data_IF_249164941406
#
_entry.id   IF_249164941406
#
_cell.length_a   1.000
_cell.length_b   1.000
_cell.length_c   1.000
_cell.angle_alpha   90.00
_cell.angle_beta   90.00
_cell.angle_gamma   90.00
#
_symmetry.space_group_name_H-M   'P 1'
#
loop_
_entity.id
_entity.type
_entity.pdbx_description
1 polymer ?
#
# COMPACT_ATOMS: atom_id res chain seq x y z
N UNK A 1 -1.25 14.85 -8.04
CA UNK A 1 -2.08 13.77 -9.73
C UNK A 1 -1.27 12.47 -9.74
N UNK A 2 -1.65 11.63 -10.31
CA UNK A 2 -0.75 10.18 -10.81
C UNK A 2 -1.69 9.67 -11.88
N UNK A 3 -1.28 8.48 -11.68
CA UNK A 3 -1.39 7.20 -12.93
C UNK A 3 -2.18 5.84 -12.50
N UNK A 4 -3.09 5.53 -12.59
CA UNK A 4 -3.55 4.22 -12.03
C UNK A 4 -3.58 3.24 -12.84
N UNK A 5 -3.86 1.82 -12.51
CA UNK A 5 -4.35 0.91 -13.70
C UNK A 5 -4.79 -0.87 -12.48
N UNK A 6 -5.37 -1.42 -13.34
CA UNK A 6 -6.13 -2.53 -12.56
C UNK A 6 -5.84 -3.86 -13.75
N UNK A 7 -5.71 -4.83 -13.70
CA UNK A 7 -5.97 -6.42 -14.30
C UNK A 7 -7.67 -6.42 -14.05
N UNK A 8 -8.29 -6.94 -14.93
CA UNK A 8 -9.89 -7.35 -15.41
C UNK A 8 -9.88 -8.41 -15.85
N UNK A 9 -10.41 -10.08 -15.23
CA UNK A 9 -10.80 -10.61 -16.10
C UNK A 9 -12.56 -10.60 -16.52
N UNK A 10 -12.62 -10.53 -17.73
CA UNK A 10 -13.88 -11.06 -18.65
C UNK A 10 -14.62 -12.33 -17.91
N UNK A 11 -13.82 -13.08 -17.79
CA UNK A 11 -14.03 -14.89 -17.75
C UNK A 11 -12.83 -15.94 -16.58
N UNK A 12 -13.73 -16.73 -16.45
CA UNK A 12 -12.90 -18.07 -15.83
C UNK A 12 -11.65 -17.89 -16.65
N UNK A 13 -10.52 -17.93 -15.74
CA UNK A 13 -9.48 -18.17 -16.68
C UNK A 13 -8.23 -19.05 -15.33
N UNK A 14 -8.83 -19.56 -14.42
CA UNK A 14 -7.63 -20.09 -13.86
C UNK A 14 -6.46 -19.37 -13.16
N UNK A 15 -5.32 -20.11 -12.36
CA UNK A 15 -4.85 -19.37 -11.64
C UNK A 15 -4.28 -18.52 -12.62
N UNK A 16 -3.63 -16.94 -12.13
CA UNK A 16 -2.96 -16.05 -12.47
C UNK A 16 -1.54 -15.77 -11.54
N UNK A 17 -0.56 -15.02 -11.87
CA UNK A 17 0.31 -14.10 -11.30
C UNK A 17 0.52 -12.77 -12.05
N UNK A 18 0.49 -11.56 -11.07
CA UNK A 18 0.77 -10.76 -11.67
C UNK A 18 2.34 -10.38 -11.82
N UNK A 19 2.80 -9.95 -13.10
CA UNK A 19 3.97 -9.60 -13.02
C UNK A 19 4.30 -8.43 -13.72
N UNK A 20 3.79 -7.11 -12.97
CA UNK A 20 3.95 -6.37 -13.19
C UNK A 20 4.83 -5.32 -12.18
N UNK A 21 6.25 -4.48 -13.44
CA UNK A 21 6.95 -3.88 -12.74
C UNK A 21 6.96 -2.30 -12.76
N UNK A 22 7.76 -1.29 -12.11
CA UNK A 22 8.32 -0.23 -11.99
C UNK A 22 9.70 0.12 -12.44
N UNK A 23 9.90 0.03 -13.68
CA UNK A 23 11.36 0.27 -13.64
C UNK A 23 11.16 2.35 -13.86
N UNK A 24 12.31 2.62 -13.12
CA UNK A 24 12.65 3.87 -12.89
C UNK A 24 13.94 4.02 -14.10
N UNK A 25 14.19 5.35 -14.64
CA UNK A 25 14.52 6.12 -15.71
C UNK A 25 16.07 6.17 -15.14
N UNK A 26 16.28 6.31 -13.82
CA UNK A 26 17.78 6.87 -12.98
C UNK A 26 17.88 5.99 -11.93
N UNK A 27 18.56 6.16 -11.11
CA UNK A 27 19.25 5.78 -9.75
C UNK A 27 18.78 6.66 -9.28
N UNK A 28 17.47 7.08 -8.47
CA UNK A 28 16.79 8.16 -7.31
C UNK A 28 16.97 7.48 -5.82
N UNK A 29 16.90 8.44 -5.21
CA UNK A 29 16.67 8.06 -3.58
C UNK A 29 15.06 7.65 -3.52
N UNK A 30 15.14 6.49 -2.58
CA UNK A 30 13.92 6.07 -2.00
C UNK A 30 14.04 5.96 -0.56
N UNK A 31 12.65 5.66 -0.12
CA UNK A 31 12.02 5.83 1.12
C UNK A 31 10.67 4.37 1.17
N UNK A 32 10.64 3.55 2.32
CA UNK A 32 9.67 2.59 2.38
C UNK A 32 9.17 2.14 3.58
N UNK A 33 7.97 2.17 3.46
CA UNK A 33 6.71 1.91 4.46
C UNK A 33 7.76 0.84 5.45
N UNK A 34 7.57 0.07 6.62
CA UNK A 34 8.71 -0.72 7.40
C UNK A 34 7.91 -1.30 8.49
N UNK A 35 6.52 -1.22 8.50
CA UNK A 35 6.03 -2.15 9.22
C UNK A 35 5.69 -0.55 10.85
N UNK A 36 5.38 -1.47 11.66
CA UNK A 36 5.44 -0.49 13.01
C UNK A 36 7.11 -0.25 13.31
N UNK A 37 8.33 -0.55 12.73
CA UNK A 37 9.50 0.25 12.43
C UNK A 37 9.74 1.50 12.07
N UNK A 38 11.08 1.89 12.16
CA UNK A 38 11.72 2.61 11.60
C UNK A 38 11.38 2.65 9.98
N UNK A 39 11.10 3.91 9.44
CA UNK A 39 10.85 3.40 7.84
C UNK A 39 12.24 3.37 7.10
N UNK A 40 12.61 2.58 6.29
CA UNK A 40 13.44 2.58 5.59
C UNK A 40 13.91 3.59 3.89
N UNK A 41 15.67 3.57 4.10
CA UNK A 41 15.81 5.11 3.64
C UNK A 41 16.39 6.19 4.86
N UNK A 42 16.19 7.48 3.53
CA UNK A 42 17.01 7.30 2.30
C UNK A 42 18.06 6.32 1.60
N UNK A 43 17.77 5.60 0.82
CA UNK A 43 18.70 4.60 -0.08
C UNK A 43 18.52 4.79 -1.19
N UNK A 44 19.29 4.25 -2.14
CA UNK A 44 19.59 4.17 -3.83
C UNK A 44 18.64 3.31 -4.01
N UNK A 45 17.35 3.74 -5.29
CA UNK A 45 17.24 2.33 -6.33
C UNK A 45 18.29 1.31 -6.14
N UNK A 46 19.34 1.10 -6.80
CA UNK A 46 20.30 0.33 -7.17
C UNK A 46 21.04 -0.71 -5.68
N UNK A 47 20.59 0.03 -4.79
CA UNK A 47 21.37 -0.52 -2.86
C UNK A 47 20.29 -1.04 -2.39
N UNK A 48 18.96 -1.03 -3.14
CA UNK A 48 17.93 -2.23 -2.55
C UNK A 48 17.67 -3.56 -3.14
N UNK A 49 17.41 -4.26 -1.79
CA UNK A 49 17.64 -5.66 -1.97
C UNK A 49 16.49 -6.15 -1.64
N UNK A 50 15.94 -7.38 -2.25
CA UNK A 50 14.70 -7.94 -1.79
C UNK A 50 13.62 -7.47 -1.61
N UNK A 51 12.36 -7.51 -0.35
CA UNK A 51 11.27 -7.12 -0.74
C UNK A 51 11.13 -6.04 0.08
N UNK A 52 10.19 -5.22 -0.01
CA UNK A 52 10.11 -3.70 0.69
C UNK A 52 8.12 -3.68 0.70
N UNK A 53 7.61 -3.24 1.51
CA UNK A 53 6.47 -2.38 1.79
C UNK A 53 6.16 -0.79 0.99
N UNK A 54 4.98 -0.91 0.11
CA UNK A 54 4.04 0.25 -0.10
C UNK A 54 3.71 1.16 1.32
N UNK A 55 4.44 2.35 1.11
CA UNK A 55 4.19 3.24 0.13
C UNK A 55 6.15 3.41 -0.10
N UNK A 56 6.04 3.49 -1.38
CA UNK A 56 7.76 3.95 -1.59
C UNK A 56 7.59 4.70 -2.53
N UNK A 57 8.55 6.23 -1.58
CA UNK A 57 8.17 7.29 -2.04
C UNK A 57 9.79 7.66 -2.75
N UNK A 58 9.78 8.35 -3.65
CA UNK A 58 11.01 8.27 -4.64
C UNK A 58 11.05 9.78 -5.17
N UNK A 59 12.22 10.25 -4.42
CA UNK A 59 12.69 11.41 -4.87
C UNK A 59 13.62 11.36 -6.26
N UNK A 60 12.61 12.19 -7.15
CA UNK A 60 13.29 11.24 -9.14
C UNK A 60 14.31 12.68 -9.59
N UNK A 61 13.70 14.36 -8.60
CA UNK A 61 14.18 15.29 -9.15
C UNK A 61 13.72 16.16 -7.70
N UNK A 62 14.42 17.54 -8.17
CA UNK A 62 14.31 18.48 -7.09
C UNK A 62 12.72 18.54 -6.59
N UNK A 63 12.52 18.91 -8.04
CA UNK A 63 10.58 19.19 -7.77
C UNK A 63 9.87 18.09 -8.71
N UNK A 64 10.65 16.82 -8.44
CA UNK A 64 9.49 15.68 -8.61
C UNK A 64 9.75 14.31 -8.01
N UNK A 65 8.63 14.34 -6.97
CA UNK A 65 8.05 12.96 -6.19
C UNK A 65 7.40 12.25 -6.81
N UNK A 66 7.54 10.87 -6.40
CA UNK A 66 6.63 9.72 -7.17
C UNK A 66 6.54 8.72 -5.59
N UNK A 67 4.97 8.24 -5.95
CA UNK A 67 5.06 7.34 -4.69
C UNK A 67 4.37 5.78 -5.49
N UNK A 68 4.88 4.69 -5.13
CA UNK A 68 4.34 3.55 -5.63
C UNK A 68 3.23 2.99 -4.45
N UNK A 69 1.87 2.99 -4.68
CA UNK A 69 0.73 2.67 -4.05
C UNK A 69 -0.29 1.56 -4.12
N UNK A 70 -0.89 1.17 -3.73
CA UNK A 70 -2.26 0.58 -4.34
C UNK A 70 -3.26 1.33 -3.98
N UNK A 71 -4.45 0.85 -4.01
CA UNK A 71 -6.07 1.18 -3.82
C UNK A 71 -7.22 0.09 -4.00
N UNK A 72 -8.31 0.43 -3.70
CA UNK A 72 -9.31 -0.49 -3.86
C UNK A 72 -9.32 -1.82 -3.71
N UNK A 73 -8.30 -2.69 -2.66
CA UNK A 73 -7.90 -3.85 -1.64
C UNK A 73 -9.08 -4.92 -1.57
N UNK A 74 -10.45 -5.39 -2.66
CA UNK A 74 -11.21 -5.85 -2.59
C UNK A 74 -11.05 -7.38 -2.79
N UNK A 75 -9.98 -8.09 -3.71
CA UNK A 75 -10.26 -8.82 -4.01
C UNK A 75 -8.23 -8.46 -4.35
N UNK A 76 -7.70 -9.82 -3.66
CA UNK A 76 -6.11 -10.11 -4.19
C UNK A 76 -5.03 -9.91 -3.04
N UNK A 77 -4.08 -9.94 -2.98
CA UNK A 77 -2.75 -9.44 -2.20
C UNK A 77 -2.74 -8.20 -1.78
N UNK A 78 -1.88 -7.75 -1.03
CA UNK A 78 -1.19 -6.70 -0.82
C UNK A 78 0.06 -6.64 -1.69
N UNK A 79 -0.02 -5.19 -1.83
CA UNK A 79 1.39 -4.97 -2.60
C UNK A 79 2.20 -5.58 -1.97
N UNK A 80 3.28 -6.12 -2.38
CA UNK A 80 4.84 -6.07 -1.80
C UNK A 80 5.60 -5.49 -3.18
N UNK A 81 7.02 -5.00 -3.31
CA UNK A 81 7.51 -4.87 -4.14
C UNK A 81 9.03 -5.53 -4.08
N UNK A 82 9.35 -6.01 -4.94
CA UNK A 82 10.46 -6.91 -5.14
C UNK A 82 11.68 -6.26 -5.97
N UNK A 83 13.06 -5.68 -5.25
CA UNK A 83 14.20 -5.60 -6.32
C UNK A 83 15.26 -6.27 -6.05
N UNK A 84 16.41 -6.40 -7.24
CA UNK A 84 17.72 -6.72 -6.99
C UNK A 84 18.91 -5.80 -7.14
N UNK A 85 19.78 -5.91 -5.99
CA UNK A 85 20.87 -5.09 -5.21
C UNK A 85 21.54 -4.87 -7.60
N UNK A 86 21.27 -3.27 -7.78
CA UNK A 86 22.12 -3.08 -8.77
C UNK A 86 20.81 -2.86 -10.06
N UNK A 87 19.87 -2.41 -9.54
CA UNK A 87 18.75 -2.46 -10.28
C UNK A 87 17.88 -1.19 -10.03
N UNK A 88 17.37 -0.37 -11.29
CA UNK A 88 16.01 0.44 -10.83
C UNK A 88 14.55 -0.21 -10.89
N UNK A 89 14.61 -1.22 -11.02
CA UNK A 89 13.17 -2.25 -11.51
C UNK A 89 12.63 -2.71 -9.99
N UNK A 90 11.71 -2.55 -9.94
CA UNK A 90 10.60 -2.88 -8.88
C UNK A 90 9.68 -4.49 -9.38
N UNK A 91 9.53 -5.48 -9.08
CA UNK A 91 8.40 -6.36 -9.80
C UNK A 91 7.52 -5.99 -7.96
N UNK A 92 6.05 -6.29 -8.68
CA UNK A 92 5.17 -6.47 -7.79
C UNK A 92 5.29 -8.42 -7.73
N UNK A 93 6.07 -8.23 -6.12
CA UNK A 93 5.81 -9.36 -5.31
C UNK A 93 4.15 -10.24 -4.55
N UNK A 94 3.56 -10.67 -5.10
CA UNK A 94 2.14 -11.10 -5.10
C UNK A 94 1.82 -12.88 -4.67
N UNK A 95 1.08 -13.49 -4.59
CA UNK A 95 0.95 -14.37 -4.66
C UNK A 95 -0.42 -14.92 -5.90
N UNK A 96 -0.16 -16.04 -6.66
CA UNK A 96 -1.14 -16.43 -7.73
C UNK A 96 -2.83 -15.74 -7.61
N UNK A 97 -3.34 -15.55 -7.89
CA UNK A 97 -4.97 -15.47 -8.12
C UNK A 97 -5.60 -16.19 -8.66
N UNK A 98 -6.75 -17.02 -8.11
CA UNK A 98 -7.69 -17.40 -9.36
C UNK A 98 -8.75 -16.15 -10.07
N UNK A 99 -8.87 -16.14 -11.21
CA UNK A 99 -9.36 -15.56 -11.54
C UNK A 99 -10.74 -16.07 -12.51
N UNK A 100 -11.55 -14.99 -11.76
CA UNK A 100 -13.16 -15.39 -12.03
C UNK A 100 -13.98 -14.08 -12.80
N UNK A 101 -15.16 -14.61 -13.96
CA UNK A 101 -15.76 -13.81 -14.66
C UNK A 101 -15.96 -12.64 -13.61
N UNK A 102 -15.35 -11.27 -14.32
CA UNK A 102 -15.70 -10.00 -13.40
C UNK A 102 -14.58 -9.56 -11.88
N UNK A 103 -13.40 -10.81 -11.68
CA UNK A 103 -12.15 -10.36 -11.12
C UNK A 103 -11.93 -9.17 -11.70
N UNK A 104 -11.32 -8.38 -10.67
CA UNK A 104 -10.56 -6.59 -10.66
C UNK A 104 -9.37 -6.68 -9.68
N UNK A 105 -8.39 -6.62 -10.36
CA UNK A 105 -7.00 -6.79 -9.06
C UNK A 105 -7.10 -5.61 -8.15
N UNK A 106 -6.58 -4.95 -7.49
CA UNK A 106 -6.13 -3.73 -7.16
C UNK A 106 -5.75 -3.07 -7.87
N UNK A 107 -6.11 -1.67 -7.39
CA UNK A 107 -5.42 -0.68 -8.13
C UNK A 107 -3.79 -0.69 -7.83
N UNK A 108 -3.13 -0.76 -8.79
CA UNK A 108 -1.45 0.00 -8.94
C UNK A 108 -1.30 1.45 -9.39
N UNK A 109 -0.61 1.94 -8.17
CA UNK A 109 -0.88 3.48 -8.44
C UNK A 109 0.15 3.86 -8.58
N UNK A 110 0.53 4.94 -8.95
CA UNK A 110 1.66 5.95 -8.92
C UNK A 110 1.10 7.80 -9.08
N UNK A 111 1.44 7.99 -7.55
CA UNK A 111 1.24 9.56 -7.29
C UNK A 111 2.40 10.37 -7.55
N UNK A 112 2.40 11.16 -8.41
CA UNK A 112 3.24 12.08 -8.34
C UNK A 112 2.97 13.54 -7.99
N UNK A 113 4.26 14.28 -7.60
CA UNK A 113 4.09 15.73 -6.77
C UNK A 113 5.01 16.15 -6.70
N UNK A 114 5.18 18.26 -7.07
CA UNK A 114 6.58 18.86 -7.20
C UNK A 114 7.24 18.60 -5.59
N UNK A 115 6.15 18.67 -4.74
CA UNK A 115 6.76 18.64 -3.03
C UNK A 115 6.49 16.84 -2.45
N UNK A 116 7.07 16.61 -1.32
CA UNK A 116 6.20 15.41 -0.84
C UNK A 116 4.93 15.80 -0.27
N UNK A 117 4.57 17.16 0.00
CA UNK A 117 3.65 17.12 0.66
C UNK A 117 2.52 17.15 -0.66
N UNK A 118 2.48 17.43 -1.47
CA UNK A 118 1.42 16.72 -2.62
C UNK A 118 1.10 15.51 -3.13
N UNK A 119 1.91 14.48 -2.57
CA UNK A 119 1.56 13.38 -2.34
C UNK A 119 1.00 12.58 -1.33
N UNK A 120 1.00 13.34 0.05
CA UNK A 120 0.26 13.54 1.09
C UNK A 120 -1.13 13.68 0.91
N UNK A 121 -1.26 15.19 0.38
CA UNK A 121 -2.60 15.89 -0.17
C UNK A 121 -3.19 15.51 -1.48
N UNK A 122 -3.17 14.43 -1.87
CA UNK A 122 -3.44 13.72 -3.04
C UNK A 122 -4.62 13.18 -2.81
N UNK A 123 -5.61 12.95 -3.18
CA UNK A 123 -6.95 12.30 -2.92
C UNK A 123 -7.08 11.20 -3.98
N UNK A 124 -6.32 10.83 -4.95
CA UNK A 124 -6.35 9.27 -5.80
C UNK A 124 -6.52 8.56 -5.41
N UNK A 125 -6.07 7.77 -4.25
CA UNK A 125 -6.37 6.50 -3.65
C UNK A 125 -7.72 6.30 -3.32
N UNK A 126 -8.23 7.73 -2.60
CA UNK A 126 -9.66 8.12 -1.93
C UNK A 126 -10.58 7.97 -3.12
N UNK A 127 -10.48 8.37 -4.59
CA UNK A 127 -11.29 8.70 -6.14
C UNK A 127 -11.02 7.18 -6.59
N UNK A 128 -10.49 6.22 -6.51
CA UNK A 128 -10.00 4.96 -6.68
C UNK A 128 -10.85 3.53 -6.06
N UNK A 129 -11.25 3.83 -4.96
CA UNK A 129 -11.95 3.21 -4.04
C UNK A 129 -13.49 3.09 -4.27
N UNK A 130 -14.29 2.32 -4.29
CA UNK A 130 -15.55 2.65 -4.33
C UNK A 130 -16.29 3.36 -3.50
N UNK A 131 -17.40 4.22 -3.64
CA UNK A 131 -18.15 4.67 -2.35
C UNK A 131 -18.54 4.19 -1.44
N UNK A 132 -18.95 4.02 -0.45
CA UNK A 132 -19.33 3.69 0.91
C UNK A 132 -20.47 3.58 0.56
N UNK A 133 -21.41 1.81 0.10
CA UNK A 133 -22.84 1.24 0.40
C UNK A 133 -23.29 2.12 1.07
N UNK A 134 -24.72 3.05 0.90
CA UNK A 134 -25.69 3.71 1.19
C UNK A 134 -26.44 3.27 2.45
N UNK A 135 -26.02 1.81 2.69
CA UNK A 135 -26.67 1.20 3.83
C UNK A 135 -25.84 1.37 4.98
N UNK A 136 -24.73 2.00 5.20
CA UNK A 136 -24.32 1.68 6.30
C UNK A 136 -24.57 3.46 7.37
N UNK A 137 -25.17 3.54 8.56
CA UNK A 137 -25.38 4.46 9.47
C UNK A 137 -24.14 4.53 10.32
N UNK A 138 -23.14 5.48 10.26
CA UNK A 138 -22.44 6.13 10.90
C UNK A 138 -22.56 6.92 11.94
N UNK A 139 -24.02 7.19 11.94
CA UNK A 139 -24.32 8.43 13.21
C UNK A 139 -24.13 8.30 14.48
N UNK A 140 -23.65 6.78 15.40
CA UNK A 140 -23.38 6.51 16.08
C UNK A 140 -21.88 6.83 16.36
N UNK A 141 -21.27 7.40 15.68
CA UNK A 141 -19.36 7.76 15.62
C UNK A 141 -19.46 8.94 15.82
N UNK A 142 -18.90 8.93 17.11
CA UNK A 142 -18.36 10.07 17.60
C UNK A 142 -17.27 10.38 17.97
N UNK A 143 -16.28 11.33 17.51
CA UNK A 143 -15.12 11.88 18.18
C UNK A 143 -14.91 11.53 19.52
N UNK A 144 -13.72 10.89 20.70
CA UNK A 144 -13.94 10.58 21.94
C UNK A 144 -12.20 9.99 22.35
N UNK A 145 -12.03 9.80 23.15
CA UNK A 145 -10.96 9.29 24.09
C UNK A 145 -11.04 8.27 24.04
N UNK A 146 -9.89 6.73 23.54
CA UNK A 146 -10.22 5.66 23.69
C UNK A 146 -8.96 5.30 24.43
N UNK A 147 -9.23 4.04 24.78
CA UNK A 147 -8.21 3.46 25.91
C UNK A 147 -7.87 2.41 24.55
N UNK A 148 -6.49 2.14 24.31
CA UNK A 148 -5.46 1.40 23.91
C UNK A 148 -4.83 0.26 24.83
N UNK A 149 -5.15 -1.18 25.12
CA UNK A 149 -4.69 -1.55 26.31
C UNK A 149 -3.42 -2.56 25.45
N UNK A 150 -3.42 -2.65 24.17
CA UNK A 150 -2.34 -3.70 24.07
C UNK A 150 -0.64 -3.04 24.28
N UNK A 151 -0.79 -1.67 24.77
CA UNK A 151 0.78 -1.54 24.68
C UNK A 151 0.83 -1.05 26.09
N UNK A 152 -0.02 -1.39 26.78
CA UNK A 152 -0.02 -0.99 28.52
C UNK A 152 0.33 -2.19 29.06
N UNK A 153 0.04 -3.52 28.11
CA UNK A 153 0.25 -4.62 29.41
C UNK A 153 1.09 -5.58 28.35
N UNK A 154 1.38 -5.45 27.31
CA UNK A 154 2.71 -5.89 25.93
C UNK A 154 1.56 -6.56 25.25
N UNK A 155 1.90 -6.85 24.25
CA UNK A 155 1.23 -8.06 23.07
C UNK A 155 0.67 -9.25 23.86
N UNK A 156 -0.57 -9.52 24.16
CA UNK A 156 -0.75 -10.64 24.56
C UNK A 156 -0.32 -11.82 23.75
N UNK A 157 0.22 -12.68 23.87
CA UNK A 157 0.60 -13.61 23.19
C UNK A 157 0.19 -14.94 23.51
N UNK A 158 -0.11 -14.69 24.67
CA UNK A 158 -0.79 -15.92 25.97
C UNK A 158 -2.36 -15.74 26.79
N UNK A 159 -3.06 -15.63 25.90
CA UNK A 159 -4.49 -16.03 26.58
C UNK A 159 -4.67 -14.97 27.57
N UNK A 160 -4.08 -13.83 27.71
CA UNK A 160 -4.85 -12.40 28.62
C UNK A 160 -5.99 -11.73 28.65
N UNK A 161 -6.87 -12.43 29.29
CA UNK A 161 -8.53 -11.53 28.90
C UNK A 161 -8.37 -10.47 29.90
N UNK A 162 -8.85 -9.74 28.90
CA UNK A 162 -8.83 -7.92 29.93
C UNK A 162 -10.40 -8.27 30.37
N UNK A 163 -10.79 -8.11 31.36
CA UNK A 163 -12.27 -7.58 31.68
C UNK A 163 -11.84 -6.24 32.44
N UNK A 164 -12.00 -5.73 31.30
CA UNK A 164 -12.44 -3.61 31.96
C UNK A 164 -13.59 -3.89 32.97
N UNK A 165 -13.58 -3.61 34.17
CA UNK A 165 -14.94 -2.78 35.05
C UNK A 165 -14.74 -1.91 35.10
N UNK A 166 -15.90 -1.25 34.22
CA UNK A 166 -16.27 -0.05 34.62
C UNK A 166 -16.43 0.08 35.72
N UNK A 167 -16.21 1.48 36.85
CA UNK A 167 -16.78 1.72 37.51
C UNK A 167 -17.91 2.00 37.23
#
# INVERSE_FOLDING_TARGET
EGVAFRYVSPQDAGSALELTTFNFAGDYTAWFYNGERHNIGPERLTETDGERLPVMTVKAADDLYLAVHEACLDEGEPLKLKSEKGQCLFSVSVKPHLLHAGYQSAWRVVLCGNRPGDLVDSHLLELLNPEPSGDYDFSWVKPGVALWDWRINGAQWEGFHYTMSYP
#
